data_IF_701340242293
#
_entry.id   IF_701340242293
#
_cell.length_a   1.000
_cell.length_b   1.000
_cell.length_c   1.000
_cell.angle_alpha   90.00
_cell.angle_beta   90.00
_cell.angle_gamma   90.00
#
_symmetry.space_group_name_H-M   'P 1'
#
loop_
_entity.id
_entity.type
_entity.pdbx_description
1 polymer ?
#
# COMPACT_ATOMS: atom_id res chain seq x y z
N UNK A 1 -4.52 24.08 32.78
CA UNK A 1 -5.53 23.26 32.52
C UNK A 1 -4.45 22.45 31.29
N UNK A 2 -3.32 23.08 30.45
CA UNK A 2 -2.42 22.81 29.17
C UNK A 2 -1.45 21.56 29.74
N UNK A 3 -1.12 21.35 31.26
CA UNK A 3 -0.30 20.73 31.29
C UNK A 3 -0.79 19.04 31.47
N UNK A 4 -2.01 18.94 31.53
CA UNK A 4 -3.61 17.66 31.74
C UNK A 4 -2.99 17.47 30.23
N UNK A 5 -3.48 17.83 29.18
CA UNK A 5 -3.49 17.66 27.51
C UNK A 5 -2.25 16.59 27.43
N UNK A 6 -1.17 17.30 28.10
CA UNK A 6 -0.07 16.68 27.33
C UNK A 6 0.13 15.43 27.52
N UNK A 7 -0.06 15.17 28.71
CA UNK A 7 0.23 13.63 29.53
C UNK A 7 -0.57 12.74 28.85
N UNK A 8 -1.79 13.06 28.60
CA UNK A 8 -2.86 12.08 28.28
C UNK A 8 -2.33 12.27 26.42
N UNK A 9 -2.00 12.66 25.76
CA UNK A 9 -1.33 12.38 24.03
C UNK A 9 0.03 11.69 24.68
N UNK A 10 0.71 12.07 25.59
CA UNK A 10 1.89 10.79 25.47
C UNK A 10 1.26 9.31 25.86
N UNK A 11 0.58 9.39 27.06
CA UNK A 11 0.23 7.89 26.81
C UNK A 11 -0.77 7.03 26.15
N UNK A 12 -1.19 7.92 25.14
CA UNK A 12 -2.55 7.66 23.86
C UNK A 12 -1.02 7.09 22.96
N UNK A 13 0.36 7.94 22.74
CA UNK A 13 0.95 7.29 21.66
C UNK A 13 1.98 6.54 21.78
N UNK A 14 2.01 6.19 23.25
CA UNK A 14 2.78 4.76 24.18
C UNK A 14 1.84 3.81 23.94
N UNK A 15 0.54 3.99 23.93
CA UNK A 15 0.09 2.36 23.64
C UNK A 15 -0.43 2.01 22.58
N UNK A 16 -0.42 2.98 21.37
CA UNK A 16 -0.10 2.66 19.76
C UNK A 16 0.56 1.75 19.45
N UNK A 17 1.86 1.99 19.87
CA UNK A 17 3.15 1.56 19.69
C UNK A 17 3.67 0.18 20.42
N UNK A 18 2.68 -0.23 21.68
CA UNK A 18 2.73 -1.57 22.04
C UNK A 18 1.48 -2.32 21.86
N UNK A 19 0.17 -1.99 20.76
CA UNK A 19 -0.54 -2.95 20.23
C UNK A 19 -0.35 -3.34 19.09
N UNK A 20 0.65 -2.72 18.44
CA UNK A 20 1.61 -3.20 16.79
C UNK A 20 1.75 -4.20 17.31
N UNK A 21 3.00 -4.28 18.35
CA UNK A 21 3.84 -5.58 18.71
C UNK A 21 3.05 -7.35 19.08
N UNK A 22 1.43 -7.46 18.43
CA UNK A 22 1.22 -8.48 19.34
C UNK A 22 0.08 -9.28 18.35
N UNK A 23 -0.17 -9.17 17.11
CA UNK A 23 -0.99 -10.15 16.04
C UNK A 23 0.39 -10.59 15.07
N UNK A 24 0.64 -11.84 15.93
CA UNK A 24 0.73 -13.21 15.24
C UNK A 24 -0.51 -13.54 14.75
N UNK A 25 -1.36 -13.00 13.80
CA UNK A 25 -2.60 -14.37 13.50
C UNK A 25 -2.01 -15.46 12.57
N UNK A 26 -1.82 -16.24 13.23
CA UNK A 26 -1.65 -17.56 12.53
C UNK A 26 -3.03 -17.60 11.38
N UNK A 27 -2.74 -17.54 10.40
CA UNK A 27 -3.75 -17.39 9.16
C UNK A 27 -3.34 -18.29 7.59
N UNK A 28 -2.60 -19.08 7.44
CA UNK A 28 -2.19 -20.17 6.43
C UNK A 28 -3.32 -20.06 5.62
N UNK A 29 -3.35 -18.71 4.56
CA UNK A 29 -4.04 -18.88 3.31
C UNK A 29 -3.02 -19.97 2.27
N UNK A 30 -3.85 -20.87 2.16
CA UNK A 30 -2.89 -22.09 1.03
C UNK A 30 -3.09 -22.03 -0.11
N UNK A 31 -1.89 -20.76 -0.73
CA UNK A 31 -1.64 -20.79 -2.06
C UNK A 31 -1.52 -21.95 -2.51
N UNK A 32 -1.64 -22.55 -3.86
CA UNK A 32 -0.85 -23.30 -4.36
C UNK A 32 0.23 -23.47 -4.33
N UNK A 33 0.66 -24.08 -4.06
CA UNK A 33 2.72 -24.71 -4.15
C UNK A 33 3.42 -23.85 -5.24
N UNK A 34 4.15 -22.70 -4.90
CA UNK A 34 4.89 -22.20 -6.37
C UNK A 34 5.62 -23.78 -7.05
N UNK A 35 5.38 -23.18 -8.08
CA UNK A 35 5.76 -25.05 -9.27
C UNK A 35 7.47 -25.22 -8.41
N UNK A 36 8.42 -25.88 -8.21
CA UNK A 36 9.44 -26.27 -7.75
C UNK A 36 10.49 -25.26 -9.08
N UNK A 37 11.38 -24.34 -8.68
CA UNK A 37 12.55 -24.20 -10.03
C UNK A 37 13.15 -25.62 -10.66
N UNK A 38 13.48 -25.95 -11.63
CA UNK A 38 14.45 -26.92 -11.87
C UNK A 38 15.53 -26.75 -11.79
N UNK A 39 16.17 -27.27 -10.52
CA UNK A 39 17.40 -27.71 -10.27
C UNK A 39 18.12 -28.34 -11.09
N UNK A 40 19.57 -28.04 -11.13
CA UNK A 40 20.44 -28.91 -11.99
C UNK A 40 20.62 -30.66 -11.44
N UNK A 41 20.72 -31.30 -12.38
CA UNK A 41 21.43 -32.89 -11.91
C UNK A 41 22.23 -32.72 -10.99
N UNK A 42 21.90 -33.89 -10.07
CA UNK A 42 22.00 -34.11 -8.45
C UNK A 42 21.57 -32.69 -7.22
N UNK A 43 21.00 -31.79 -7.86
CA UNK A 43 20.88 -30.82 -6.40
C UNK A 43 19.01 -31.31 -6.41
N UNK A 44 18.83 -31.69 -5.12
CA UNK A 44 17.50 -31.07 -4.85
C UNK A 44 16.77 -29.77 -3.81
N UNK A 45 15.49 -29.22 -4.54
CA UNK A 45 15.24 -28.23 -4.29
C UNK A 45 14.60 -28.11 -2.70
N UNK A 46 14.36 -27.04 -2.03
CA UNK A 46 14.45 -27.20 -0.45
C UNK A 46 13.92 -25.83 -0.25
N UNK A 47 12.99 -25.36 0.71
CA UNK A 47 12.10 -24.39 0.60
C UNK A 47 12.46 -23.65 2.33
N UNK A 48 12.39 -22.28 2.45
CA UNK A 48 12.46 -22.24 4.07
C UNK A 48 11.01 -22.78 4.63
N UNK A 49 10.81 -22.34 5.63
CA UNK A 49 9.99 -22.63 6.87
C UNK A 49 8.41 -22.02 6.46
N UNK A 50 8.76 -20.32 5.88
CA UNK A 50 8.38 -19.44 5.68
C UNK A 50 7.98 -19.24 4.27
N UNK A 51 7.96 -20.26 3.24
CA UNK A 51 8.35 -20.34 1.84
C UNK A 51 8.46 -19.03 1.04
N UNK A 52 9.61 -18.36 1.96
CA UNK A 52 9.42 -16.82 1.05
C UNK A 52 10.90 -17.17 0.16
N UNK A 53 11.69 -18.15 0.15
CA UNK A 53 12.88 -18.19 -0.99
C UNK A 53 12.97 -19.58 -1.03
N UNK A 54 13.30 -19.68 -2.35
CA UNK A 54 14.01 -21.41 -2.72
C UNK A 54 15.31 -21.51 -3.12
N UNK A 55 16.10 -22.76 -2.95
CA UNK A 55 17.48 -22.92 -2.99
C UNK A 55 17.51 -24.31 -3.64
N UNK A 56 18.93 -24.78 -4.26
CA UNK A 56 18.95 -26.01 -4.63
C UNK A 56 20.14 -26.52 -3.94
N UNK A 57 19.97 -27.09 -3.30
CA UNK A 57 21.24 -28.19 -2.31
C UNK A 57 21.70 -29.51 -3.10
N UNK A 58 23.09 -29.54 -2.61
CA UNK A 58 23.64 -31.01 -3.62
C UNK A 58 23.52 -32.14 -2.78
N UNK A 59 23.05 -32.17 -1.34
CA UNK A 59 22.94 -33.42 -0.67
C UNK A 59 21.28 -33.13 -0.21
N UNK A 60 20.83 -34.40 -0.16
CA UNK A 60 19.57 -34.74 0.69
C UNK A 60 19.68 -34.65 2.07
N UNK A 61 19.24 -33.86 3.30
CA UNK A 61 18.84 -33.80 4.28
C UNK A 61 20.31 -33.25 4.83
N UNK A 62 20.99 -32.22 4.68
CA UNK A 62 21.51 -31.72 5.28
C UNK A 62 21.10 -30.27 5.34
N UNK A 63 20.12 -30.00 5.44
CA UNK A 63 19.61 -28.05 5.45
C UNK A 63 19.44 -28.15 7.00
N UNK A 64 20.69 -27.17 7.90
CA UNK A 64 20.62 -27.22 9.30
C UNK A 64 19.02 -25.82 8.91
N UNK A 65 18.38 -26.12 9.93
CA UNK A 65 16.75 -25.49 9.94
C UNK A 65 17.21 -24.44 11.05
N UNK A 66 18.38 -24.22 11.24
CA UNK A 66 18.67 -22.85 11.84
C UNK A 66 19.80 -21.63 10.79
N UNK A 67 19.13 -20.33 10.83
CA UNK A 67 19.66 -19.29 9.76
C UNK A 67 21.14 -18.75 10.20
N UNK A 68 22.16 -19.83 9.33
CA UNK A 68 23.84 -19.45 9.39
C UNK A 68 23.77 -18.13 10.03
N UNK A 69 24.43 -17.94 11.19
CA UNK A 69 24.69 -16.27 11.55
C UNK A 69 25.65 -15.66 10.64
N UNK A 70 26.13 -16.27 9.73
CA UNK A 70 26.76 -15.19 8.66
C UNK A 70 26.62 -16.41 7.16
N UNK A 71 25.93 -15.72 6.09
CA UNK A 71 25.99 -16.56 4.68
C UNK A 71 27.37 -17.24 4.63
N UNK A 72 28.37 -17.15 5.00
CA UNK A 72 29.29 -17.75 4.76
C UNK A 72 29.39 -18.93 4.50
N UNK A 73 29.53 -19.62 5.59
CA UNK A 73 29.55 -20.97 6.06
C UNK A 73 28.39 -22.13 5.47
N UNK A 74 27.79 -21.63 4.77
CA UNK A 74 26.95 -22.46 3.95
C UNK A 74 27.58 -23.18 2.53
N UNK A 75 28.42 -23.00 1.98
CA UNK A 75 28.43 -23.07 0.88
C UNK A 75 28.00 -22.03 -0.04
N UNK A 76 26.84 -22.17 -0.37
CA UNK A 76 25.69 -21.14 -1.03
C UNK A 76 27.26 -20.18 -1.41
N UNK A 77 27.13 -20.54 -2.73
CA UNK A 77 28.00 -19.63 -4.17
C UNK A 77 26.23 -18.76 -4.39
N UNK A 78 26.57 -17.76 -3.52
CA UNK A 78 25.35 -16.26 -4.25
C UNK A 78 26.23 -15.99 -5.09
N UNK A 79 26.08 -15.86 -6.64
CA UNK A 79 26.98 -15.90 -7.95
C UNK A 79 26.92 -14.32 -7.46
N UNK A 80 28.14 -13.39 -7.36
CA UNK A 80 28.22 -12.19 -7.58
C UNK A 80 27.69 -12.13 -8.76
N UNK A 81 26.39 -11.45 -9.30
CA UNK A 81 26.45 -10.97 -10.15
C UNK A 81 25.03 -11.13 -11.08
N UNK A 82 24.24 -11.93 -10.69
CA UNK A 82 22.99 -12.31 -11.31
C UNK A 82 21.96 -11.32 -10.59
N UNK A 83 21.61 -10.38 -11.77
CA UNK A 83 20.58 -9.08 -11.24
C UNK A 83 19.55 -9.92 -11.36
N UNK A 84 18.79 -9.60 -9.86
CA UNK A 84 17.31 -9.86 -9.37
C UNK A 84 16.69 -9.49 -10.74
N UNK A 85 16.31 -9.97 -11.34
CA UNK A 85 15.57 -9.72 -12.95
C UNK A 85 14.34 -9.22 -11.89
N UNK A 86 13.80 -7.45 -12.07
CA UNK A 86 12.66 -7.01 -11.39
C UNK A 86 11.77 -7.31 -12.77
N UNK A 87 10.38 -7.71 -12.01
CA UNK A 87 9.26 -7.89 -13.19
C UNK A 87 9.50 -6.94 -14.25
N UNK A 88 9.32 -7.78 -15.06
CA UNK A 88 9.43 -6.99 -16.65
C UNK A 88 8.90 -5.58 -16.66
N UNK A 89 9.19 -4.49 -16.85
CA UNK A 89 8.85 -3.23 -16.53
C UNK A 89 9.51 -2.18 -15.61
N UNK A 90 9.11 -1.00 -15.59
CA UNK A 90 9.79 0.08 -15.02
C UNK A 90 9.65 0.21 -13.58
N UNK A 91 10.73 0.68 -12.71
CA UNK A 91 10.49 0.55 -11.33
C UNK A 91 10.32 2.52 -10.75
N UNK A 92 8.92 2.38 -10.82
CA UNK A 92 8.51 3.70 -10.22
C UNK A 92 8.17 3.83 -8.90
N UNK A 93 8.65 4.74 -8.45
CA UNK A 93 7.96 5.65 -7.31
C UNK A 93 6.80 6.03 -7.33
N UNK A 94 5.41 5.96 -6.75
CA UNK A 94 4.77 7.20 -6.55
C UNK A 94 4.36 8.23 -5.42
N UNK A 95 4.55 9.04 -5.39
CA UNK A 95 4.59 9.83 -4.06
C UNK A 95 3.34 11.16 -4.06
N UNK A 96 2.38 10.68 -2.97
CA UNK A 96 1.19 11.61 -2.89
C UNK A 96 1.80 12.61 -1.58
N UNK A 97 1.49 14.34 -2.83
CA UNK A 97 2.41 14.92 -1.89
C UNK A 97 1.29 16.37 -1.60
N UNK A 98 2.28 17.32 -0.62
CA UNK A 98 1.52 18.77 -0.75
C UNK A 98 2.92 19.59 -1.20
N UNK A 99 2.55 20.91 -2.01
CA UNK A 99 3.61 21.79 -2.04
C UNK A 99 4.13 21.92 -0.73
N UNK A 100 5.66 22.45 -0.73
CA UNK A 100 5.97 23.22 0.52
C UNK A 100 4.95 24.37 0.73
N UNK A 101 5.12 24.70 2.10
CA UNK A 101 4.62 26.05 2.47
C UNK A 101 2.69 26.37 2.00
N UNK A 102 2.24 25.06 1.56
CA UNK A 102 1.12 25.05 1.51
C UNK A 102 0.39 26.07 0.44
N UNK A 103 1.45 26.45 -0.59
CA UNK A 103 1.27 27.32 -1.56
C UNK A 103 1.33 26.84 -2.95
N UNK A 104 0.19 26.30 -3.85
CA UNK A 104 -0.21 25.49 -4.65
C UNK A 104 -0.94 23.99 -4.54
N UNK A 105 -1.49 23.46 -5.78
CA UNK A 105 -2.46 21.99 -5.58
C UNK A 105 -1.23 21.13 -4.92
N UNK A 106 -1.78 19.90 -4.46
CA UNK A 106 -1.25 18.70 -4.10
C UNK A 106 -1.35 18.04 -5.15
N UNK A 107 -0.10 17.04 -5.22
CA UNK A 107 0.49 16.54 -6.53
C UNK A 107 0.58 15.53 -6.44
N UNK A 108 0.62 14.18 -7.34
CA UNK A 108 0.85 12.89 -7.48
C UNK A 108 2.54 13.25 -8.13
N UNK A 109 3.59 12.91 -7.52
CA UNK A 109 5.47 13.02 -8.14
C UNK A 109 5.33 11.68 -8.01
N UNK A 110 6.27 11.32 -9.48
CA UNK A 110 6.77 10.09 -10.00
C UNK A 110 8.16 9.86 -9.99
N UNK A 111 8.82 8.92 -9.29
CA UNK A 111 10.06 8.56 -9.70
C UNK A 111 10.95 7.54 -10.40
N UNK A 112 11.79 7.55 -10.74
CA UNK A 112 12.59 6.42 -11.58
C UNK A 112 13.62 5.42 -10.30
N UNK A 113 12.91 4.62 -9.89
CA UNK A 113 13.57 3.73 -9.38
C UNK A 113 14.56 2.42 -9.89
N UNK A 114 14.24 2.07 -11.49
CA UNK A 114 15.43 1.31 -12.00
C UNK A 114 17.25 1.82 -11.74
N UNK A 115 17.80 1.43 -10.79
CA UNK A 115 18.96 1.57 -10.66
C UNK A 115 19.84 1.15 -11.95
N UNK A 116 19.35 0.47 -12.66
CA UNK A 116 19.82 0.82 -14.41
C UNK A 116 19.59 1.90 -15.43
N UNK A 117 18.63 2.57 -14.88
CA UNK A 117 18.15 4.11 -15.39
C UNK A 117 19.20 5.12 -15.17
N UNK A 118 19.86 6.17 -16.13
CA UNK A 118 20.27 7.07 -15.83
C UNK A 118 19.65 8.41 -15.19
N UNK A 119 18.59 7.78 -14.48
CA UNK A 119 17.43 9.27 -14.48
C UNK A 119 16.72 8.34 -12.93
N UNK A 120 17.86 7.39 -12.41
CA UNK A 120 17.48 6.67 -11.36
C UNK A 120 17.02 7.57 -10.29
N UNK A 121 16.68 7.91 -9.19
CA UNK A 121 16.28 8.71 -7.73
C UNK A 121 15.59 10.46 -8.35
N UNK A 122 15.78 10.58 -9.90
CA UNK A 122 15.32 11.64 -10.12
C UNK A 122 13.61 11.59 -10.63
N UNK A 123 13.19 12.83 -10.12
CA UNK A 123 11.93 13.00 -10.52
C UNK A 123 11.53 13.12 -12.11
N UNK A 124 10.58 12.72 -12.40
CA UNK A 124 9.94 12.13 -13.80
C UNK A 124 8.90 13.43 -14.11
N UNK A 125 7.90 13.16 -13.37
CA UNK A 125 6.55 14.09 -13.48
C UNK A 125 6.08 14.30 -11.79
N UNK A 126 5.55 15.75 -12.24
CA UNK A 126 4.49 16.11 -10.93
C UNK A 126 3.00 16.31 -12.00
N UNK A 127 1.92 14.97 -11.81
CA UNK A 127 0.71 15.47 -11.81
C UNK A 127 -0.15 16.09 -10.48
N UNK A 128 -0.60 17.41 -10.96
CA UNK A 128 -1.50 18.25 -9.98
C UNK A 128 -2.89 17.90 -9.85
N UNK A 129 -3.19 17.93 -9.16
CA UNK A 129 -4.95 18.54 -9.02
C UNK A 129 -4.71 19.68 -8.75
N UNK A 130 -6.81 19.72 -8.52
CA UNK A 130 -7.35 20.50 -8.39
C UNK A 130 -7.24 21.90 -7.30
N UNK A 131 -6.84 21.24 -6.47
CA UNK A 131 -7.07 21.50 -4.94
C UNK A 131 -6.08 21.10 -4.22
N UNK A 132 -5.94 22.04 -2.59
CA UNK A 132 -4.86 22.55 -2.11
C UNK A 132 -4.81 22.31 -0.33
N UNK A 133 -4.09 21.72 0.18
CA UNK A 133 -4.14 21.27 1.80
C UNK A 133 -4.87 20.29 2.24
N UNK A 134 -5.15 19.28 1.31
CA UNK A 134 -6.01 18.06 1.61
C UNK A 134 -5.57 17.45 2.88
N UNK A 135 -3.68 17.52 3.00
CA UNK A 135 -2.81 16.72 3.85
C UNK A 135 -3.22 15.19 2.86
N UNK A 136 -1.95 15.58 2.02
CA UNK A 136 -1.89 14.39 1.80
C UNK A 136 -1.27 12.84 2.43
N UNK A 137 -2.18 11.97 2.75
CA UNK A 137 -2.12 10.78 3.61
C UNK A 137 -1.55 9.69 3.13
N UNK A 138 -2.30 8.96 2.55
CA UNK A 138 -2.30 7.54 2.11
C UNK A 138 -2.78 7.69 0.88
N UNK A 139 -2.16 6.52 -0.09
CA UNK A 139 -2.07 6.06 -1.40
C UNK A 139 -2.25 4.35 -1.50
N UNK A 140 -3.38 3.82 -2.64
CA UNK A 140 -3.20 2.81 -3.41
C UNK A 140 -3.27 2.69 -4.27
N UNK A 141 -2.52 1.64 -5.01
CA UNK A 141 -2.04 1.16 -6.56
C UNK A 141 -3.45 -0.01 -6.41
N UNK A 142 -4.14 -0.25 -7.93
CA UNK A 142 -5.34 -1.15 -7.52
C UNK A 142 -4.12 -2.53 -8.33
N UNK A 143 -5.01 -3.41 -8.29
CA UNK A 143 -4.44 -4.65 -8.28
C UNK A 143 -3.33 -5.02 -9.54
N UNK A 144 -4.29 -4.35 -10.86
CA UNK A 144 -4.03 -4.45 -12.12
C UNK A 144 -2.78 -3.31 -12.49
N UNK A 145 -2.77 -2.62 -11.07
CA UNK A 145 -2.14 -1.20 -11.57
C UNK A 145 -1.86 0.28 -12.39
N UNK A 146 -3.49 -0.32 -12.54
CA UNK A 146 -3.97 0.82 -13.57
C UNK A 146 -4.53 2.41 -13.14
N UNK A 147 -4.92 2.41 -11.73
CA UNK A 147 -5.34 3.05 -11.25
C UNK A 147 -4.51 3.42 -9.57
N UNK A 148 -4.16 4.77 -9.87
CA UNK A 148 -3.91 5.29 -8.06
C UNK A 148 -4.93 5.83 -7.21
N UNK A 149 -5.33 5.31 -6.26
CA UNK A 149 -6.40 6.57 -5.68
C UNK A 149 -5.39 7.06 -4.20
N UNK A 150 -5.76 8.17 -3.76
CA UNK A 150 -5.24 9.16 -3.01
C UNK A 150 -6.43 9.73 -2.24
N UNK A 151 -5.57 9.62 -0.83
CA UNK A 151 -6.49 10.40 0.36
C UNK A 151 -5.93 12.08 0.93
N UNK A 152 -6.50 12.60 1.20
CA UNK A 152 -6.81 13.79 1.65
C UNK A 152 -7.86 14.04 3.06
N UNK A 153 -6.81 14.36 4.35
CA UNK A 153 -6.96 13.47 5.88
C UNK A 153 -7.51 14.86 5.88
N UNK A 154 -7.33 15.95 5.75
CA UNK A 154 -7.94 17.33 6.17
C UNK A 154 -8.70 18.12 4.69
N UNK A 155 -9.19 17.30 3.82
CA UNK A 155 -10.16 17.64 2.52
C UNK A 155 -11.01 18.86 2.98
N UNK A 156 -12.12 17.91 4.06
CA UNK A 156 -13.37 17.98 4.69
C UNK A 156 -13.29 19.66 5.95
N UNK A 157 -12.01 19.73 6.01
CA UNK A 157 -11.85 20.65 6.69
C UNK A 157 -12.10 21.94 5.70
N UNK A 158 -11.76 21.75 4.61
CA UNK A 158 -11.70 23.06 3.40
C UNK A 158 -13.21 22.74 2.62
N UNK A 159 -14.02 21.99 3.15
CA UNK A 159 -15.25 21.32 1.85
C UNK A 159 -15.10 21.32 0.75
N UNK A 160 -13.95 20.36 0.24
CA UNK A 160 -13.12 19.76 -0.72
C UNK A 160 -13.22 18.35 -0.73
N UNK A 161 -13.16 17.41 -2.19
CA UNK A 161 -13.02 16.14 -1.93
C UNK A 161 -12.40 15.57 -1.58
N UNK A 162 -12.47 14.22 -0.62
CA UNK A 162 -11.31 13.55 0.15
C UNK A 162 -10.62 12.61 -0.32
N UNK A 163 -11.16 12.27 -1.69
CA UNK A 163 -10.74 11.12 -2.96
C UNK A 163 -10.27 11.53 -4.08
N UNK A 164 -9.43 11.33 -4.47
CA UNK A 164 -8.92 11.36 -5.78
C UNK A 164 -8.00 10.46 -6.37
N UNK A 165 -8.12 10.05 -8.11
CA UNK A 165 -7.49 9.27 -8.64
C UNK A 165 -6.96 9.71 -9.61
N UNK A 166 -5.89 9.08 -10.07
CA UNK A 166 -4.99 8.97 -11.14
C UNK A 166 -5.29 7.69 -12.39
N UNK A 167 -5.13 7.95 -13.62
CA UNK A 167 -4.85 6.66 -14.80
C UNK A 167 -3.61 6.24 -14.64
N UNK A 168 -2.85 5.62 -13.82
CA UNK A 168 -1.63 5.20 -14.46
C UNK A 168 -1.57 4.33 -15.47
N UNK A 169 -2.60 3.83 -16.33
CA UNK A 169 -2.80 3.10 -17.48
C UNK A 169 -2.23 3.66 -18.27
N UNK A 170 -2.65 5.12 -18.82
CA UNK A 170 -2.73 6.18 -19.21
C UNK A 170 -1.48 6.44 -19.71
N UNK A 171 -0.35 6.82 -18.83
CA UNK A 171 0.97 7.19 -18.45
C UNK A 171 1.53 6.78 -17.14
N UNK A 172 2.28 5.68 -17.13
CA UNK A 172 2.81 5.25 -16.35
C UNK A 172 4.07 6.32 -15.47
N UNK A 173 4.37 6.95 -15.79
CA UNK A 173 6.01 8.01 -15.71
C UNK A 173 5.17 9.33 -15.40
N UNK A 174 4.06 9.44 -15.74
CA UNK A 174 3.22 10.78 -15.77
C UNK A 174 1.51 10.83 -15.31
N UNK A 175 1.17 10.07 -14.63
CA UNK A 175 -0.39 9.81 -14.86
C UNK A 175 -1.10 10.61 -14.28
N UNK A 176 -2.11 10.62 -15.70
CA UNK A 176 -3.04 12.13 -15.10
C UNK A 176 -3.98 12.02 -14.08
N UNK A 177 -4.38 13.11 -13.90
CA UNK A 177 -5.66 13.50 -12.69
C UNK A 177 -6.85 12.91 -13.76
N UNK A 178 -7.71 12.42 -13.19
CA UNK A 178 -8.93 11.47 -13.81
C UNK A 178 -10.00 12.20 -12.65
N UNK A 179 -10.04 12.38 -11.98
CA UNK A 179 -11.43 12.68 -10.78
C UNK A 179 -11.32 12.72 -9.65
N UNK A 180 -12.12 13.31 -8.73
CA UNK A 180 -12.33 12.88 -7.51
C UNK A 180 -13.72 12.90 -7.23
N UNK A 181 -13.78 12.57 -5.68
CA UNK A 181 -15.10 12.42 -4.70
C UNK A 181 -14.95 12.78 -3.63
N UNK A 182 -15.97 13.44 -3.00
CA UNK A 182 -16.19 13.95 -1.97
C UNK A 182 -17.50 12.65 -1.34
N UNK A 183 -16.87 11.86 -0.38
CA UNK A 183 -17.72 10.77 -0.20
C UNK A 183 -18.75 10.71 0.43
N UNK A 184 -20.07 10.66 -0.01
CA UNK A 184 -20.93 10.98 0.76
C UNK A 184 -21.19 10.19 2.18
N UNK A 185 -21.19 10.47 3.48
CA UNK A 185 -22.09 10.50 4.96
C UNK A 185 -20.40 9.66 5.31
N UNK A 186 -19.09 10.19 4.76
CA UNK A 186 -18.04 9.76 5.23
C UNK A 186 -16.58 10.93 5.28
N UNK A 187 -16.02 11.15 5.75
CA UNK A 187 -14.80 11.91 5.39
C UNK A 187 -13.64 11.72 6.01
N UNK A 188 -12.21 12.39 5.94
CA UNK A 188 -11.18 11.98 6.33
C UNK A 188 -10.55 10.43 5.89
N UNK A 189 -10.11 10.94 4.88
CA UNK A 189 -10.00 9.37 3.92
C UNK A 189 -8.48 8.79 4.18
N UNK A 190 -8.19 8.34 5.23
CA UNK A 190 -7.04 7.07 5.69
C UNK A 190 -6.47 5.88 4.70
N UNK A 191 -6.67 4.84 4.77
CA UNK A 191 -6.10 3.91 4.43
C UNK A 191 -6.49 2.95 3.08
N UNK A 192 -5.67 2.55 1.75
CA UNK A 192 -6.65 1.97 0.65
C UNK A 192 -5.84 0.16 0.33
N UNK A 193 -6.97 -0.17 0.52
CA UNK A 193 -6.53 -1.94 0.20
C UNK A 193 -7.34 -2.23 -1.33
N UNK A 194 -6.65 -2.30 -2.50
CA UNK A 194 -7.02 -2.96 -3.80
C UNK A 194 -7.72 -3.95 -3.47
N UNK A 195 -8.35 -3.97 -4.61
CA UNK A 195 -9.16 -5.54 -4.42
C UNK A 195 -8.80 -6.29 -5.93
N UNK A 196 -9.30 -7.78 -5.64
CA UNK A 196 -8.56 -8.89 -6.55
C UNK A 196 -9.36 -8.24 -8.08
N UNK A 197 -10.60 -8.17 -7.85
CA UNK A 197 -11.61 -8.00 -8.72
C UNK A 197 -11.70 -6.60 -9.54
N UNK A 198 -11.03 -5.76 -8.95
CA UNK A 198 -10.84 -4.54 -9.27
C UNK A 198 -11.42 -3.43 -8.31
N UNK A 199 -11.07 -1.68 -8.26
CA UNK A 199 -11.35 -1.09 -7.43
C UNK A 199 -10.53 -1.17 -5.73
N UNK A 200 -11.37 -1.08 -4.64
CA UNK A 200 -10.87 -1.02 -3.93
C UNK A 200 -12.03 -0.51 -2.67
N UNK A 201 -11.00 -1.32 -1.28
CA UNK A 201 -11.64 -0.64 -0.22
C UNK A 201 -10.93 0.42 0.99
N UNK A 202 -11.81 1.42 1.43
CA UNK A 202 -10.79 2.63 1.92
C UNK A 202 -11.31 2.71 3.55
N UNK A 203 -10.31 3.25 4.56
CA UNK A 203 -11.09 3.73 5.53
C UNK A 203 -11.10 4.95 5.84
N UNK A 204 -12.17 5.84 6.43
CA UNK A 204 -12.84 7.24 6.51
C UNK A 204 -12.80 7.26 7.94
N UNK A 205 -12.11 8.28 8.47
CA UNK A 205 -12.02 8.32 10.11
C UNK A 205 -13.20 9.08 10.57
N UNK A 206 -13.72 9.85 9.89
CA UNK A 206 -14.95 10.49 9.90
C UNK A 206 -15.92 10.28 9.41
N UNK A 207 -17.50 10.75 10.04
CA UNK A 207 -18.19 10.92 9.15
C UNK A 207 -18.66 12.61 8.24
N UNK A 208 -19.51 12.48 7.26
CA UNK A 208 -19.14 13.87 6.31
C UNK A 208 -18.74 15.15 6.98
N UNK A 209 -19.17 15.34 8.27
CA UNK A 209 -18.68 16.46 8.81
C UNK A 209 -17.17 16.57 9.95
N UNK A 210 -16.63 15.39 9.53
CA UNK A 210 -15.34 15.33 10.29
C UNK A 210 -15.57 14.55 11.90
N UNK A 211 -16.65 14.82 12.12
CA UNK A 211 -17.21 14.08 13.41
C UNK A 211 -17.08 12.61 13.56
N UNK A 212 -17.46 11.79 14.74
CA UNK A 212 -17.89 10.31 14.97
C UNK A 212 -19.31 10.02 14.37
N UNK A 213 -19.35 8.75 13.89
CA UNK A 213 -18.60 7.91 13.36
C UNK A 213 -17.82 7.63 12.03
N UNK A 214 -16.60 7.38 11.88
CA UNK A 214 -16.12 7.49 10.62
C UNK A 214 -17.00 6.04 10.14
N UNK A 215 -16.14 4.89 8.72
CA UNK A 215 -16.76 3.95 8.28
C UNK A 215 -15.81 3.37 6.68
N UNK A 216 -15.94 2.24 6.36
CA UNK A 216 -15.19 1.47 5.58
C UNK A 216 -16.29 1.93 3.89
N UNK A 217 -15.15 2.25 3.11
CA UNK A 217 -16.17 2.90 1.77
C UNK A 217 -14.99 1.70 1.18
N UNK A 218 -16.24 1.39 -0.13
CA UNK A 218 -16.22 0.58 -1.45
C UNK A 218 -16.40 1.28 -2.52
N UNK A 219 -15.44 1.09 -3.35
CA UNK A 219 -15.23 1.31 -5.07
C UNK A 219 -14.79 -0.02 -5.70
N UNK A 220 -15.93 -0.01 -6.68
CA UNK A 220 -15.63 -0.96 -7.45
C UNK A 220 -14.98 -1.01 -8.83
N UNK A 221 -14.28 0.26 -9.10
CA UNK A 221 -13.55 0.12 -10.03
C UNK A 221 -12.35 1.68 -9.58
N UNK A 222 -11.62 1.72 -10.61
CA UNK A 222 -10.67 3.09 -10.53
C UNK A 222 -10.71 4.30 -10.70
N UNK A 223 -12.69 5.09 -10.94
CA UNK A 223 -12.90 6.18 -10.90
C UNK A 223 -13.56 6.41 -9.89
N UNK A 224 -14.05 8.10 -9.83
CA UNK A 224 -15.03 8.19 -8.94
C UNK A 224 -16.71 7.27 -8.85
N UNK A 225 -16.99 7.43 -10.37
CA UNK A 225 -18.66 6.78 -10.64
C UNK A 225 -18.68 5.27 -10.14
N UNK A 226 -17.22 4.39 -9.67
CA UNK A 226 -17.36 3.10 -8.81
C UNK A 226 -17.80 3.23 -7.66
N UNK A 227 -18.20 4.26 -7.02
CA UNK A 227 -18.48 4.56 -5.37
C UNK A 227 -19.76 3.49 -5.18
N UNK A 228 -19.32 2.16 -4.46
CA UNK A 228 -20.73 1.70 -3.74
C UNK A 228 -21.54 2.02 -2.78
N UNK A 229 -20.47 2.95 -1.51
CA UNK A 229 -21.01 3.27 -0.78
C UNK A 229 -20.28 2.77 0.80
N UNK A 230 -20.43 3.31 1.87
CA UNK A 230 -20.14 3.29 2.94
C UNK A 230 -20.54 2.30 3.96
N UNK A 231 -20.12 1.58 4.89
CA UNK A 231 -20.19 0.62 5.80
C UNK A 231 -20.02 0.47 7.02
N UNK A 232 -20.37 0.17 8.40
CA UNK A 232 -21.61 -0.29 8.11
C UNK A 232 -22.76 1.20 7.39
N UNK A 233 -23.78 0.80 6.68
CA UNK A 233 -24.78 1.93 6.17
C UNK A 233 -25.44 1.92 7.30
N UNK A 234 -25.99 3.64 7.56
CA UNK A 234 -26.89 4.13 8.76
C UNK A 234 -27.58 3.42 8.74
N UNK A 235 -28.34 2.39 9.76
CA UNK A 235 -29.67 1.68 9.79
C UNK A 235 -29.74 0.60 9.45
N UNK A 236 -28.39 -0.39 9.43
CA UNK A 236 -28.41 -1.69 8.89
C UNK A 236 -27.52 -2.24 10.10
N UNK A 237 -27.67 -3.61 10.64
CA UNK A 237 -26.81 -4.39 11.47
C UNK A 237 -26.14 -4.58 10.60
N UNK A 238 -24.89 -4.90 11.21
CA UNK A 238 -23.77 -5.81 10.66
C UNK A 238 -23.87 -7.01 10.02
N UNK A 239 -24.45 -6.98 8.61
CA UNK A 239 -25.17 -8.25 7.93
C UNK A 239 -23.74 -8.69 8.17
N UNK A 240 -22.74 -9.96 9.40
CA UNK A 240 -22.09 -11.00 9.36
C UNK A 240 -22.73 -11.38 7.94
N UNK A 241 -21.18 -11.41 6.96
CA UNK A 241 -21.23 -12.76 5.94
C UNK A 241 -21.46 -14.01 6.71
N UNK A 242 -22.47 -14.81 6.47
CA UNK A 242 -23.18 -16.02 6.73
C UNK A 242 -22.35 -16.27 5.33
N UNK A 243 -21.53 -17.68 5.22
CA UNK A 243 -20.75 -18.45 5.02
C UNK A 243 -21.71 -19.70 5.56
#
# INVERSE_FOLDING_TARGET
MATALKTTLLVLLTLCALLSLTDRLDGAATCPPPVPPRCPPGHTACFLADRSAHFCCKRPGTCPCHPPETLADAGCIVKPGEPVRSPEGPSLLYVWAGPREWKGNDFLAVFELDPRNENYGKLLCVSEIDTSGNEAHHMGLSADRKTLIVGGLFSMIKKQPDVYFFNVSANATCPPYVGSLDVPDASAADDWKPLPEGGFVGTMMGSANGSTPGGVVKFSGGTPDSYEGVFPQRGGQFVGAEE
#
